data_IF_116539818356
#
_entry.id   IF_116539818356
#
_cell.length_a   1.000
_cell.length_b   1.000
_cell.length_c   1.000
_cell.angle_alpha   90.00
_cell.angle_beta   90.00
_cell.angle_gamma   90.00
#
_symmetry.space_group_name_H-M   'P 1'
#
loop_
_entity.id
_entity.type
_entity.pdbx_description
1 polymer ?
#
# COMPACT_ATOMS: atom_id res chain seq x y z
N UNK A 1 -50.76 -20.18 57.07
CA UNK A 1 -49.66 -20.76 55.89
C UNK A 1 -49.65 -18.88 55.20
N UNK A 2 -49.08 -18.36 55.26
CA UNK A 2 -47.79 -18.69 54.47
C UNK A 2 -48.28 -18.35 52.48
N UNK A 3 -47.63 -17.62 52.35
CA UNK A 3 -46.45 -16.51 51.78
C UNK A 3 -46.23 -16.91 50.69
N UNK A 4 -46.40 -16.16 49.75
CA UNK A 4 -46.05 -16.31 48.36
C UNK A 4 -45.69 -15.06 47.38
N UNK A 5 -45.30 -14.12 47.74
CA UNK A 5 -44.96 -12.90 47.30
C UNK A 5 -43.76 -12.83 47.23
N UNK A 6 -42.74 -12.54 46.13
CA UNK A 6 -41.28 -12.48 46.72
C UNK A 6 -39.89 -13.21 45.51
N UNK A 7 -40.30 -14.03 44.31
CA UNK A 7 -39.38 -14.26 43.63
C UNK A 7 -39.16 -13.33 42.13
N UNK A 8 -39.63 -12.56 41.97
CA UNK A 8 -39.37 -11.83 41.02
C UNK A 8 -38.21 -10.52 41.01
N UNK A 9 -38.16 -10.12 41.88
CA UNK A 9 -37.18 -8.61 42.16
C UNK A 9 -35.70 -9.55 41.76
N UNK A 10 -35.20 -10.37 42.80
CA UNK A 10 -34.18 -11.05 42.04
C UNK A 10 -33.32 -11.53 40.66
N UNK A 11 -34.09 -11.77 40.07
CA UNK A 11 -34.15 -12.17 38.81
C UNK A 11 -33.84 -11.30 37.93
N UNK A 12 -34.56 -10.49 37.67
CA UNK A 12 -34.55 -9.01 37.24
C UNK A 12 -33.04 -8.12 37.57
N UNK A 13 -32.91 -8.42 38.70
CA UNK A 13 -31.70 -7.50 38.98
C UNK A 13 -30.55 -8.36 38.64
N UNK A 14 -30.22 -9.75 38.67
CA UNK A 14 -29.60 -10.83 38.00
C UNK A 14 -29.51 -10.19 36.44
N UNK A 15 -30.19 -9.95 35.78
CA UNK A 15 -30.40 -9.83 34.16
C UNK A 15 -29.88 -8.39 33.86
N UNK A 16 -30.57 -7.53 35.11
CA UNK A 16 -29.98 -6.22 34.69
C UNK A 16 -28.26 -5.53 35.01
N UNK A 17 -27.59 -6.90 35.92
CA UNK A 17 -26.43 -6.68 36.21
C UNK A 17 -25.52 -7.76 34.65
N UNK A 18 -26.15 -8.95 34.24
CA UNK A 18 -25.81 -8.89 32.87
C UNK A 18 -25.68 -8.27 31.63
N UNK A 19 -26.74 -7.21 31.80
CA UNK A 19 -27.07 -6.42 30.45
C UNK A 19 -25.88 -4.97 30.53
N UNK A 20 -25.22 -4.78 32.28
CA UNK A 20 -24.66 -3.99 32.49
C UNK A 20 -22.99 -4.49 32.23
N UNK A 21 -22.91 -5.93 32.81
CA UNK A 21 -21.64 -6.16 31.97
C UNK A 21 -21.46 -6.39 30.55
N UNK A 22 -22.37 -6.86 29.92
CA UNK A 22 -22.70 -7.04 28.33
C UNK A 22 -22.53 -5.60 27.28
N UNK A 23 -22.99 -4.49 28.44
CA UNK A 23 -22.53 -3.00 27.93
C UNK A 23 -21.43 -2.73 27.90
N UNK A 24 -20.79 -2.76 29.15
CA UNK A 24 -19.41 -2.75 29.61
C UNK A 24 -18.16 -3.02 28.98
N UNK A 25 -18.51 -4.34 28.33
CA UNK A 25 -17.87 -5.29 27.24
C UNK A 25 -17.67 -4.45 26.07
N UNK A 26 -19.69 -4.15 25.57
CA UNK A 26 -19.36 -3.90 23.87
C UNK A 26 -18.86 -2.44 23.84
N UNK A 27 -18.38 -1.64 24.97
CA UNK A 27 -18.09 -0.17 25.14
C UNK A 27 -16.59 -0.72 25.22
N UNK A 28 -15.83 -1.52 25.61
CA UNK A 28 -14.33 -1.76 25.50
C UNK A 28 -14.24 -2.32 24.38
N UNK A 29 -14.91 -3.05 23.69
CA UNK A 29 -14.63 -3.35 22.10
C UNK A 29 -14.62 -2.70 21.30
N UNK A 30 -15.82 -1.23 21.48
CA UNK A 30 -15.96 -0.46 20.89
C UNK A 30 -14.88 0.75 20.63
N UNK A 31 -13.88 1.09 21.89
CA UNK A 31 -13.30 1.61 22.06
C UNK A 31 -11.83 1.29 21.72
N UNK A 32 -11.59 -0.27 22.06
CA UNK A 32 -10.41 -0.43 21.55
C UNK A 32 -10.36 -0.82 19.93
N UNK A 33 -11.56 -1.15 19.29
CA UNK A 33 -11.68 -0.78 17.82
C UNK A 33 -11.55 0.43 17.41
N UNK A 34 -12.13 1.16 18.02
CA UNK A 34 -11.87 2.84 17.20
C UNK A 34 -10.36 2.61 17.68
N UNK A 35 -9.72 2.67 18.66
CA UNK A 35 -8.23 3.06 18.87
C UNK A 35 -7.35 2.44 18.03
N UNK A 36 -7.84 1.15 17.25
CA UNK A 36 -7.05 0.19 16.34
C UNK A 36 -7.28 0.97 15.02
N UNK A 37 -8.45 2.15 14.95
CA UNK A 37 -8.34 2.49 13.81
C UNK A 37 -7.89 4.05 13.33
N UNK A 38 -6.62 3.70 13.65
CA UNK A 38 -5.97 5.12 13.37
C UNK A 38 -6.27 5.16 11.53
N UNK A 39 -6.39 5.76 10.58
CA UNK A 39 -6.55 5.51 9.27
C UNK A 39 -4.85 5.27 9.28
N UNK A 40 -4.58 4.21 8.48
CA UNK A 40 -3.26 3.85 7.92
C UNK A 40 -2.52 4.78 7.64
N UNK A 41 -1.66 5.93 7.61
CA UNK A 41 -1.46 6.81 6.51
C UNK A 41 -0.41 5.77 5.78
N UNK A 42 -1.01 5.55 4.57
CA UNK A 42 -0.32 4.83 3.57
C UNK A 42 1.30 5.27 3.66
N UNK A 43 2.25 4.27 4.20
CA UNK A 43 3.72 5.19 3.68
C UNK A 43 4.40 4.89 2.82
N UNK A 44 5.02 5.76 2.16
CA UNK A 44 5.73 5.87 0.68
C UNK A 44 5.86 4.24 0.27
N UNK A 45 6.61 3.61 1.30
CA UNK A 45 6.87 2.17 0.63
C UNK A 45 5.77 1.12 -0.09
N UNK A 46 4.41 1.32 1.48
CA UNK A 46 3.31 0.67 0.83
C UNK A 46 2.65 1.09 -0.63
N UNK A 47 2.83 2.34 -0.87
CA UNK A 47 2.45 3.08 -2.13
C UNK A 47 3.10 2.59 -3.03
N UNK A 48 4.53 2.60 -3.29
CA UNK A 48 5.54 1.90 -4.16
C UNK A 48 4.67 0.30 -4.43
N UNK A 49 5.31 -0.33 -3.25
CA UNK A 49 5.16 -1.81 -3.26
C UNK A 49 3.44 -1.94 -4.68
N UNK A 50 2.37 -1.05 -4.11
CA UNK A 50 1.33 -1.54 -4.53
C UNK A 50 1.14 -0.96 -5.79
N UNK A 51 2.07 0.19 -6.20
CA UNK A 51 1.99 1.01 -7.66
C UNK A 51 2.82 -0.41 -8.40
N UNK A 52 4.13 -1.05 -7.86
CA UNK A 52 4.78 -1.50 -8.42
C UNK A 52 3.92 -3.22 -9.08
N UNK A 53 3.16 -3.34 -8.00
CA UNK A 53 2.41 -4.82 -7.94
C UNK A 53 1.47 -4.25 -9.05
N UNK A 54 0.60 -3.63 -9.18
CA UNK A 54 -0.64 -3.71 -10.14
C UNK A 54 0.21 -3.19 -11.48
N UNK A 55 1.11 -2.39 -11.54
CA UNK A 55 2.23 -2.43 -12.77
C UNK A 55 2.70 -3.93 -13.54
N UNK A 56 3.23 -4.73 -12.72
CA UNK A 56 3.24 -5.73 -13.14
C UNK A 56 2.74 -6.61 -13.78
N UNK A 57 1.12 -6.52 -13.23
CA UNK A 57 0.13 -7.10 -13.77
C UNK A 57 -0.02 -6.87 -15.44
N UNK A 58 0.61 -5.54 -15.69
CA UNK A 58 0.51 -5.14 -17.12
C UNK A 58 1.26 -5.59 -17.82
N UNK A 59 2.22 -6.67 -17.73
CA UNK A 59 3.36 -7.36 -18.47
C UNK A 59 3.79 -6.00 -19.57
N UNK A 60 4.52 -5.45 -18.42
CA UNK A 60 5.59 -4.19 -19.14
C UNK A 60 6.99 -4.94 -19.54
N UNK A 61 7.07 -4.27 -20.79
CA UNK A 61 8.32 -4.60 -21.50
C UNK A 61 9.57 -4.95 -20.75
N UNK A 62 10.45 -4.95 -21.02
CA UNK A 62 11.97 -5.20 -20.56
C UNK A 62 12.85 -4.62 -21.27
N UNK A 63 13.88 -3.77 -20.95
CA UNK A 63 14.93 -3.50 -22.16
C UNK A 63 16.30 -3.93 -21.53
N UNK A 64 17.06 -4.66 -22.21
CA UNK A 64 18.34 -5.06 -21.78
C UNK A 64 19.53 -4.44 -22.60
N UNK A 65 19.32 -3.52 -23.11
CA UNK A 65 20.33 -2.47 -23.54
C UNK A 65 20.40 -3.07 -25.22
N UNK A 66 19.64 -2.86 -25.81
CA UNK A 66 19.61 -3.31 -27.61
C UNK A 66 20.48 -1.92 -28.54
N UNK A 67 21.36 -1.88 -28.69
CA UNK A 67 22.10 -0.91 -29.45
C UNK A 67 21.27 -0.14 -30.43
N UNK A 68 20.18 -0.47 -31.28
CA UNK A 68 19.31 0.16 -31.91
C UNK A 68 18.29 1.06 -31.08
N UNK A 69 18.56 2.45 -31.48
CA UNK A 69 18.08 3.87 -30.54
C UNK A 69 16.16 3.47 -30.78
N UNK A 70 15.98 3.31 -32.12
CA UNK A 70 14.40 2.77 -32.42
C UNK A 70 13.89 1.59 -31.27
N UNK A 71 14.48 0.68 -30.91
CA UNK A 71 14.00 -0.59 -30.03
C UNK A 71 13.94 0.48 -28.47
N UNK A 72 15.00 1.35 -28.46
CA UNK A 72 15.05 2.07 -26.99
C UNK A 72 13.62 2.73 -26.90
N UNK A 73 13.36 3.77 -27.84
CA UNK A 73 12.38 4.82 -27.90
C UNK A 73 10.66 3.73 -27.82
N UNK A 74 11.03 2.94 -28.69
CA UNK A 74 9.39 2.23 -28.69
C UNK A 74 9.40 1.46 -27.22
N UNK A 75 10.43 1.06 -26.52
CA UNK A 75 10.28 0.74 -25.16
C UNK A 75 9.49 1.50 -24.06
N UNK A 76 10.15 2.75 -24.26
CA UNK A 76 10.04 3.92 -23.44
C UNK A 76 8.86 4.38 -23.71
N UNK A 77 8.31 4.31 -25.30
CA UNK A 77 7.03 4.56 -25.43
C UNK A 77 5.86 3.92 -24.78
N UNK A 78 6.08 1.94 -25.10
CA UNK A 78 5.73 1.33 -24.21
C UNK A 78 5.08 1.59 -22.75
N UNK A 79 6.50 1.44 -22.19
CA UNK A 79 6.15 1.63 -20.90
C UNK A 79 6.02 3.11 -20.09
N UNK A 80 6.07 4.23 -21.43
CA UNK A 80 5.18 5.50 -20.66
C UNK A 80 3.67 5.30 -20.49
N UNK A 81 3.19 4.85 -22.03
CA UNK A 81 1.75 4.13 -22.38
C UNK A 81 1.15 3.58 -20.99
N UNK A 82 1.96 2.27 -20.73
CA UNK A 82 1.26 1.47 -19.30
C UNK A 82 1.24 2.57 -18.24
N UNK A 83 2.23 3.46 -17.96
CA UNK A 83 2.28 4.29 -16.67
C UNK A 83 1.13 5.00 -16.95
N UNK A 84 1.08 6.04 -17.79
CA UNK A 84 -0.03 6.98 -17.70
C UNK A 84 -1.36 5.78 -18.28
N UNK A 85 -2.00 4.71 -18.44
CA UNK A 85 -2.93 4.06 -18.11
C UNK A 85 -3.22 3.78 -16.62
N UNK A 86 -1.96 2.75 -15.63
CA UNK A 86 -1.87 3.14 -14.35
C UNK A 86 -2.10 4.28 -13.34
N UNK A 87 -1.62 4.94 -14.18
CA UNK A 87 -2.03 6.90 -13.35
C UNK A 87 -0.74 6.93 -12.36
N UNK A 88 0.24 6.09 -12.69
CA UNK A 88 1.56 5.98 -11.91
C UNK A 88 2.51 7.48 -11.74
N UNK A 89 1.81 8.58 -10.53
CA UNK A 89 2.84 9.42 -9.83
C UNK A 89 4.14 9.45 -10.81
N UNK A 90 4.14 10.83 -11.20
CA UNK A 90 5.45 11.36 -11.18
C UNK A 90 6.56 11.31 -10.61
N UNK A 91 6.49 11.05 -9.57
CA UNK A 91 7.89 11.23 -8.55
C UNK A 91 8.19 9.46 -8.48
N UNK A 92 7.28 8.63 -8.98
CA UNK A 92 7.42 6.96 -9.08
C UNK A 92 7.73 6.54 -10.53
N UNK A 93 7.60 7.08 -11.29
CA UNK A 93 8.31 6.79 -13.11
C UNK A 93 9.12 6.39 -12.99
N UNK A 94 10.43 7.15 -12.84
CA UNK A 94 11.48 6.75 -12.76
C UNK A 94 12.25 4.92 -12.16
N UNK A 95 11.52 5.64 -10.82
CA UNK A 95 11.52 3.95 -10.10
C UNK A 95 11.22 2.86 -10.39
N UNK A 96 9.76 2.97 -11.11
CA UNK A 96 9.63 1.98 -11.91
C UNK A 96 9.60 1.67 -13.54
N UNK A 97 10.31 2.58 -13.61
CA UNK A 97 10.83 2.33 -15.10
C UNK A 97 12.22 1.49 -14.93
N UNK A 98 13.12 1.92 -14.12
CA UNK A 98 14.41 1.44 -13.70
C UNK A 98 13.99 0.22 -13.49
N UNK A 99 13.12 -0.50 -12.52
CA UNK A 99 12.67 -1.91 -12.39
C UNK A 99 12.83 -3.06 -13.69
N UNK A 100 12.21 -2.46 -15.03
CA UNK A 100 12.24 -3.04 -16.02
C UNK A 100 13.60 -2.89 -16.98
N UNK A 101 14.53 -2.30 -16.43
CA UNK A 101 16.07 -2.58 -16.93
C UNK A 101 16.92 -3.49 -16.75
N UNK A 102 17.22 -4.62 -17.77
CA UNK A 102 17.59 -5.53 -17.59
C UNK A 102 19.85 -5.54 -18.13
N UNK A 103 20.01 -6.71 -17.79
CA UNK A 103 21.48 -6.48 -18.77
C UNK A 103 22.42 -5.13 -18.79
N UNK A 104 22.57 -4.58 -20.24
CA UNK A 104 23.73 -3.72 -20.62
C UNK A 104 23.03 -2.63 -20.00
N UNK A 105 21.31 -2.38 -20.11
CA UNK A 105 20.37 -1.13 -20.23
C UNK A 105 21.22 -1.11 -18.46
N UNK A 106 20.60 -2.10 -17.77
CA UNK A 106 20.61 -2.06 -16.26
C UNK A 106 21.56 -1.31 -15.37
N UNK A 107 23.36 -2.09 -16.13
CA UNK A 107 24.56 -1.48 -15.71
C UNK A 107 24.89 -0.20 -16.02
N UNK A 108 24.48 0.28 -17.22
CA UNK A 108 24.35 1.51 -17.12
C UNK A 108 23.98 2.16 -16.93
N UNK A 109 22.48 2.29 -16.20
CA UNK A 109 22.00 3.10 -15.62
C UNK A 109 22.52 3.19 -13.84
N UNK A 110 23.08 1.80 -13.25
CA UNK A 110 23.81 2.09 -12.07
C UNK A 110 25.46 2.79 -12.15
N UNK A 111 25.54 2.87 -13.29
CA UNK A 111 26.78 3.54 -13.78
C UNK A 111 26.58 4.95 -13.52
N UNK A 112 25.47 5.25 -14.44
CA UNK A 112 24.94 7.00 -13.90
C UNK A 112 24.80 7.50 -12.53
N UNK A 113 23.94 6.43 -12.00
CA UNK A 113 24.03 6.86 -10.34
C UNK A 113 24.86 7.15 -9.43
N UNK A 114 26.06 6.10 -10.01
CA UNK A 114 27.55 6.03 -9.39
C UNK A 114 28.18 7.49 -9.87
N UNK A 115 28.07 8.26 -10.78
CA UNK A 115 28.61 8.98 -11.21
C UNK A 115 27.81 10.47 -10.30
N UNK A 116 28.70 11.18 -9.39
CA UNK A 116 28.79 12.16 -8.49
C UNK A 116 28.43 13.21 -9.61
N UNK A 117 27.32 14.41 -9.39
CA UNK A 117 27.20 15.45 -10.59
C UNK A 117 28.58 15.54 -10.85
N UNK A 118 29.18 15.56 -11.96
CA UNK A 118 30.27 15.94 -12.96
C UNK A 118 30.08 17.72 -13.37
N UNK A 119 30.40 18.50 -12.56
CA UNK A 119 30.41 19.85 -12.92
C UNK A 119 31.27 19.65 -14.42
N UNK A 120 30.63 19.79 -14.69
CA UNK A 120 30.80 20.36 -16.75
C UNK A 120 31.28 22.17 -16.49
N UNK A 121 32.69 22.03 -16.29
CA UNK A 121 32.87 23.15 -16.32
C UNK A 121 33.36 23.06 -18.08
N UNK A 122 32.44 23.98 -18.58
CA UNK A 122 32.83 24.69 -19.93
C UNK A 122 34.04 25.44 -19.98
#
# INVERSE_FOLDING_TARGET
MTGLEGQNENDVSDSMRIMLAIQDMAFVIRETNQHNHKPHQETQDDQIMRIQGEFRKTRPPVFKGDPNPMAAEEWLRQIWRKMNEQRVPGNLKVTIAFTYLEGHAYHWWESVLAMPDVEITT
#
